data_IF_238182764205
#
_entry.id   IF_238182764205
#
_cell.length_a   1.000
_cell.length_b   1.000
_cell.length_c   1.000
_cell.angle_alpha   90.00
_cell.angle_beta   90.00
_cell.angle_gamma   90.00
#
_symmetry.space_group_name_H-M   'P 1'
#
loop_
_entity.id
_entity.type
_entity.pdbx_description
1 polymer ?
#
# COMPACT_ATOMS: atom_id res chain seq x y z
N UNK A 1 -58.38 -37.83 27.56
CA UNK A 1 -57.54 -37.99 26.40
C UNK A 1 -57.04 -36.56 26.24
N UNK A 2 -55.73 -36.17 27.42
CA UNK A 2 -55.08 -34.79 27.24
C UNK A 2 -54.06 -34.94 26.36
N UNK A 3 -53.91 -34.33 24.98
CA UNK A 3 -52.79 -34.17 24.10
C UNK A 3 -51.83 -33.11 24.48
N UNK A 4 -50.66 -33.13 25.86
CA UNK A 4 -49.91 -32.21 26.16
C UNK A 4 -48.96 -31.71 24.66
N UNK A 5 -49.51 -30.36 24.60
CA UNK A 5 -48.45 -29.74 23.33
C UNK A 5 -47.20 -29.12 24.18
N UNK A 6 -46.00 -29.23 23.52
CA UNK A 6 -44.95 -29.11 24.36
C UNK A 6 -44.24 -28.02 23.41
N UNK A 7 -44.31 -26.71 23.48
CA UNK A 7 -43.95 -25.41 22.82
C UNK A 7 -42.17 -25.18 23.24
N UNK A 8 -41.19 -26.11 22.06
CA UNK A 8 -40.01 -25.86 22.32
C UNK A 8 -39.72 -23.87 21.97
N UNK A 9 -39.36 -23.36 22.73
CA UNK A 9 -39.12 -21.72 22.10
C UNK A 9 -37.89 -21.69 21.29
N UNK A 10 -37.30 -21.54 20.75
CA UNK A 10 -36.12 -21.75 19.93
C UNK A 10 -35.85 -20.26 20.18
N UNK A 11 -34.54 -19.95 21.25
CA UNK A 11 -33.93 -18.38 21.64
C UNK A 11 -33.08 -18.51 20.38
N UNK A 12 -33.73 -17.90 19.33
CA UNK A 12 -32.37 -16.77 18.12
C UNK A 12 -31.17 -16.02 19.06
N UNK A 13 -30.24 -16.47 19.28
CA UNK A 13 -28.88 -15.95 19.48
C UNK A 13 -28.61 -14.71 18.48
N UNK A 14 -29.32 -13.89 18.15
CA UNK A 14 -28.50 -12.30 17.49
C UNK A 14 -27.15 -11.99 17.82
N UNK A 15 -26.02 -12.45 17.31
CA UNK A 15 -24.27 -12.48 17.78
C UNK A 15 -25.08 -10.84 17.03
N UNK A 16 -24.63 -9.40 17.77
CA UNK A 16 -24.77 -7.87 17.96
C UNK A 16 -23.10 -8.32 17.55
N UNK A 17 -22.31 -7.69 15.83
CA UNK A 17 -21.11 -7.75 15.75
C UNK A 17 -21.11 -6.39 15.67
N UNK A 18 -20.61 -6.10 16.98
CA UNK A 18 -19.90 -4.76 17.46
C UNK A 18 -19.04 -4.18 16.38
N UNK A 19 -18.99 -3.08 15.14
CA UNK A 19 -18.25 -2.21 14.47
C UNK A 19 -17.00 -2.14 15.27
N UNK A 20 -16.46 -3.26 14.75
CA UNK A 20 -14.67 -2.26 15.35
C UNK A 20 -14.30 -1.32 15.25
N UNK A 21 -13.80 -0.40 16.27
CA UNK A 21 -13.73 0.73 16.46
C UNK A 21 -12.41 1.44 15.31
N UNK A 22 -12.55 2.59 14.03
CA UNK A 22 -11.07 3.19 13.26
C UNK A 22 -10.20 3.49 14.44
N UNK A 23 -8.83 2.09 14.05
CA UNK A 23 -7.61 3.00 14.90
C UNK A 23 -6.14 3.93 14.23
N UNK A 24 -5.42 4.60 14.66
CA UNK A 24 -4.33 4.88 13.50
C UNK A 24 -3.42 3.58 12.78
N UNK A 25 -3.21 3.78 12.22
CA UNK A 25 -1.76 3.03 11.97
C UNK A 25 -0.54 4.10 11.96
N UNK A 26 0.29 2.69 13.45
CA UNK A 26 1.38 3.81 13.51
C UNK A 26 2.50 3.00 12.92
N UNK A 27 3.46 3.11 12.08
CA UNK A 27 4.94 2.64 11.93
C UNK A 27 5.65 3.52 12.73
N UNK A 28 6.59 2.72 13.27
CA UNK A 28 8.26 3.63 14.19
C UNK A 28 9.56 3.47 13.32
N UNK A 29 10.59 3.99 13.45
CA UNK A 29 11.46 4.11 12.79
C UNK A 29 12.33 2.69 12.97
N UNK A 30 11.99 2.01 13.90
CA UNK A 30 12.38 0.68 14.18
C UNK A 30 11.49 -0.36 13.43
N UNK A 31 10.54 -0.08 13.55
CA UNK A 31 9.03 -0.58 12.23
C UNK A 31 9.37 -1.13 11.20
N UNK A 32 9.73 0.27 10.56
CA UNK A 32 10.10 0.97 9.03
C UNK A 32 11.22 0.05 8.90
N UNK A 33 12.13 -0.15 9.65
CA UNK A 33 13.49 -0.52 9.21
C UNK A 33 13.15 -1.82 8.62
N UNK A 34 12.41 -2.85 9.03
CA UNK A 34 12.05 -4.06 7.81
C UNK A 34 10.82 -4.98 8.94
N UNK A 35 10.28 -4.73 10.09
CA UNK A 35 9.43 -5.64 10.92
C UNK A 35 7.95 -5.30 10.37
N UNK A 36 7.99 -4.14 9.68
CA UNK A 36 6.56 -3.61 9.47
C UNK A 36 5.84 -4.60 8.20
N UNK A 37 6.53 -5.34 7.52
CA UNK A 37 6.30 -6.12 6.66
C UNK A 37 6.47 -7.54 6.71
N UNK A 38 6.26 -8.15 8.10
CA UNK A 38 5.88 -8.91 8.61
C UNK A 38 4.80 -9.10 9.77
N UNK A 39 4.00 -7.92 9.62
CA UNK A 39 2.87 -7.54 10.37
C UNK A 39 1.60 -8.58 9.37
N UNK A 40 0.62 -8.75 9.97
CA UNK A 40 -0.72 -9.24 9.80
C UNK A 40 -0.99 -8.12 8.51
N UNK A 41 -1.20 -8.62 7.31
CA UNK A 41 -2.20 -7.82 5.87
C UNK A 41 -0.37 -7.42 5.36
N UNK A 42 0.78 -7.20 5.66
CA UNK A 42 1.95 -7.44 4.80
C UNK A 42 1.75 -8.25 3.38
N UNK A 43 2.22 -7.98 2.22
CA UNK A 43 2.13 -8.24 1.02
C UNK A 43 3.62 -8.73 0.89
N UNK A 44 4.00 -9.62 0.69
CA UNK A 44 5.25 -9.93 0.17
C UNK A 44 5.04 -10.69 -1.98
N UNK A 45 6.21 -10.27 -2.72
CA UNK A 45 5.71 -10.78 -4.22
C UNK A 45 7.20 -10.74 -4.33
N UNK A 46 7.47 -12.02 -5.14
CA UNK A 46 8.48 -12.61 -5.97
C UNK A 46 8.39 -12.48 -7.22
N UNK A 47 8.48 -11.88 -8.45
CA UNK A 47 8.62 -11.95 -10.03
C UNK A 47 9.14 -11.76 -10.70
N UNK A 48 10.25 -12.54 -11.40
CA UNK A 48 11.77 -12.87 -12.06
C UNK A 48 12.71 -11.98 -11.61
N UNK A 49 12.83 -12.84 -10.03
CA UNK A 49 13.84 -12.69 -9.50
C UNK A 49 13.93 -11.38 -8.03
N UNK A 50 13.29 -10.16 -8.81
CA UNK A 50 12.84 -9.21 -8.15
C UNK A 50 11.55 -9.38 -6.65
N UNK A 51 11.68 -8.98 -5.84
CA UNK A 51 11.21 -9.55 -4.43
C UNK A 51 10.78 -8.13 -3.83
N UNK A 52 9.21 -7.45 -3.65
CA UNK A 52 8.87 -6.15 -3.15
C UNK A 52 8.14 -6.79 -2.11
N UNK A 53 7.81 -6.07 -1.29
CA UNK A 53 7.12 -5.92 0.28
C UNK A 53 6.55 -4.53 -0.15
N UNK A 54 4.71 -4.82 0.71
CA UNK A 54 3.72 -3.99 0.78
C UNK A 54 3.16 -4.32 2.32
N UNK A 55 3.32 -3.14 2.90
CA UNK A 55 2.14 -2.72 4.39
C UNK A 55 1.13 -1.69 4.16
N UNK A 56 0.08 -1.70 3.62
CA UNK A 56 -0.66 -0.96 3.11
C UNK A 56 -1.29 -0.33 4.61
N UNK A 57 -1.16 1.35 5.02
CA UNK A 57 -1.39 1.24 6.56
C UNK A 57 -3.29 2.39 6.27
N UNK A 58 -3.54 2.50 4.95
CA UNK A 58 -4.61 3.00 4.80
C UNK A 58 -5.13 2.46 3.42
N UNK A 59 -6.52 2.20 3.11
CA UNK A 59 -7.09 2.45 1.80
C UNK A 59 -8.87 3.21 1.85
N UNK A 60 -8.62 4.15 1.25
CA UNK A 60 -9.81 5.01 1.53
C UNK A 60 -11.46 4.29 1.10
N UNK A 61 -12.26 4.34 1.68
CA UNK A 61 -13.57 3.78 1.27
C UNK A 61 -13.80 3.73 -0.37
N UNK A 62 -13.76 4.44 -0.76
CA UNK A 62 -13.92 5.21 -2.15
C UNK A 62 -12.93 4.43 -3.42
N UNK A 63 -11.63 3.69 -2.40
CA UNK A 63 -10.27 2.81 -3.37
C UNK A 63 -9.90 4.03 -4.11
N UNK A 64 -9.93 5.39 -4.17
CA UNK A 64 -9.21 6.16 -4.72
C UNK A 64 -7.66 6.77 -3.81
N UNK A 65 -7.33 6.38 -2.83
CA UNK A 65 -6.42 7.14 -1.70
C UNK A 65 -6.25 5.91 -1.57
N UNK A 66 -4.37 5.66 -1.73
CA UNK A 66 -4.20 4.62 -0.50
C UNK A 66 -2.79 5.05 0.40
N UNK A 67 -2.17 5.31 1.15
CA UNK A 67 -1.15 5.28 2.29
C UNK A 67 0.08 3.92 2.38
N UNK A 68 0.83 3.96 2.36
CA UNK A 68 1.65 2.80 3.23
C UNK A 68 3.26 2.65 3.01
N UNK A 69 3.62 1.42 3.37
CA UNK A 69 5.06 1.69 3.55
C UNK A 69 5.68 0.11 2.02
N UNK A 70 6.69 0.59 1.37
CA UNK A 70 6.82 -0.17 0.51
C UNK A 70 8.70 -0.71 -0.05
N UNK A 71 8.89 -1.68 -0.12
CA UNK A 71 10.01 -1.94 -0.65
C UNK A 71 10.28 -2.65 -1.71
N UNK A 72 11.17 -2.49 -2.35
CA UNK A 72 11.43 -3.32 -4.07
C UNK A 72 13.09 -3.02 -3.62
N UNK A 73 13.65 -4.33 -4.39
CA UNK A 73 14.65 -4.36 -5.21
C UNK A 73 15.09 -4.23 -6.01
N UNK A 74 16.21 -4.31 -6.90
CA UNK A 74 16.74 -4.15 -8.14
C UNK A 74 15.63 -3.90 -9.45
N UNK A 75 15.47 -2.93 -10.36
CA UNK A 75 14.46 -3.16 -11.43
C UNK A 75 14.82 -1.81 -12.16
N UNK A 76 14.55 -2.25 -13.40
CA UNK A 76 14.10 -1.19 -14.33
C UNK A 76 12.97 -1.20 -15.08
N UNK A 77 12.08 -0.40 -15.10
CA UNK A 77 10.52 0.01 -15.59
C UNK A 77 10.75 1.35 -16.63
N UNK A 78 10.14 1.39 -17.66
CA UNK A 78 9.77 2.20 -18.69
C UNK A 78 8.10 2.27 -18.62
N UNK A 79 7.59 3.60 -18.54
CA UNK A 79 6.26 4.08 -18.42
C UNK A 79 6.18 4.87 -19.36
N UNK A 80 4.97 4.70 -20.41
CA UNK A 80 4.01 5.16 -21.27
C UNK A 80 3.46 6.46 -20.54
N UNK A 81 3.07 6.23 -19.55
CA UNK A 81 1.85 6.64 -18.38
C UNK A 81 2.21 6.23 -17.24
N UNK A 82 2.26 6.88 -16.62
CA UNK A 82 2.11 6.41 -14.74
C UNK A 82 0.99 6.48 -14.47
N UNK A 83 0.16 5.32 -13.61
CA UNK A 83 -1.25 4.89 -13.29
C UNK A 83 -1.68 7.03 -12.59
N UNK A 84 -0.80 7.06 -11.50
CA UNK A 84 -1.75 7.86 -10.41
C UNK A 84 -1.06 8.80 -10.24
N UNK A 85 -1.22 9.84 -9.17
CA UNK A 85 -0.49 10.83 -8.53
C UNK A 85 -0.03 10.11 -7.48
N UNK A 86 1.19 10.48 -6.99
CA UNK A 86 2.21 9.66 -5.83
C UNK A 86 2.88 10.36 -5.03
N UNK A 87 2.65 10.53 -3.83
CA UNK A 87 3.70 11.27 -2.88
C UNK A 87 4.75 10.20 -2.51
N UNK A 88 5.57 10.48 -2.45
CA UNK A 88 6.87 9.52 -1.81
C UNK A 88 8.16 9.78 -0.99
N UNK A 89 8.03 9.20 -0.02
CA UNK A 89 9.41 9.65 1.13
C UNK A 89 10.43 8.43 1.26
N UNK A 90 11.48 8.76 0.66
CA UNK A 90 12.68 7.45 0.92
C UNK A 90 13.09 7.52 1.99
N UNK A 91 13.09 6.21 2.55
CA UNK A 91 13.97 6.02 3.68
C UNK A 91 15.46 5.09 3.27
N UNK A 92 15.34 4.12 2.74
CA UNK A 92 16.85 3.56 2.31
C UNK A 92 17.39 3.46 1.04
N UNK A 93 17.99 3.17 0.28
CA UNK A 93 18.38 2.96 -1.39
C UNK A 93 18.40 4.17 -2.06
N UNK A 94 17.86 4.08 -3.41
CA UNK A 94 17.82 5.01 -4.19
C UNK A 94 16.87 4.85 -5.66
N UNK A 95 16.41 6.03 -6.23
CA UNK A 95 15.85 5.79 -7.81
C UNK A 95 16.75 6.77 -8.46
N UNK A 96 16.78 6.17 -9.64
CA UNK A 96 16.55 7.38 -10.96
C UNK A 96 15.92 7.52 -11.90
N UNK A 97 15.65 8.75 -11.81
CA UNK A 97 13.98 8.91 -13.29
C UNK A 97 14.41 9.97 -13.88
N UNK A 98 14.28 8.90 -15.13
CA UNK A 98 14.39 9.53 -16.34
C UNK A 98 13.43 10.00 -17.02
N UNK A 99 13.15 11.21 -17.41
CA UNK A 99 11.62 11.65 -18.00
C UNK A 99 11.78 11.34 -19.32
N UNK A 100 11.04 11.47 -20.23
CA UNK A 100 10.29 10.95 -21.42
C UNK A 100 11.37 12.74 -22.36
N UNK A 101 11.24 13.97 -21.72
CA UNK A 101 12.19 14.76 -22.53
C UNK A 101 13.85 14.62 -22.28
N UNK A 102 14.15 13.58 -21.50
CA UNK A 102 15.06 13.28 -21.09
C UNK A 102 15.86 13.89 -19.68
N UNK A 103 15.20 14.64 -19.13
CA UNK A 103 15.54 15.14 -17.42
C UNK A 103 15.57 13.84 -16.39
N UNK A 104 16.80 14.10 -16.34
CA UNK A 104 16.97 13.27 -15.01
C UNK A 104 17.18 13.35 -13.51
N UNK A 105 16.30 13.09 -12.77
CA UNK A 105 16.15 13.25 -11.53
C UNK A 105 16.46 12.14 -9.93
N UNK A 106 17.74 12.38 -9.35
CA UNK A 106 18.11 11.49 -8.64
C UNK A 106 17.01 11.35 -7.01
N UNK A 107 17.05 10.55 -6.65
CA UNK A 107 15.79 10.23 -5.18
C UNK A 107 17.05 9.34 -4.26
N UNK A 108 17.40 10.01 -3.62
CA UNK A 108 18.01 8.99 -2.12
C UNK A 108 17.42 9.34 -1.41
N UNK A 109 17.95 8.40 -0.33
CA UNK A 109 17.39 8.16 1.47
C UNK A 109 17.04 9.82 1.85
N UNK A 110 15.68 10.07 2.57
CA UNK A 110 16.09 11.38 3.18
C UNK A 110 15.49 12.28 2.23
N UNK A 111 15.22 11.94 0.89
CA UNK A 111 13.92 12.76 -0.09
C UNK A 111 12.71 13.01 0.02
N UNK A 112 11.67 13.74 -0.33
CA UNK A 112 10.38 13.18 -0.49
C UNK A 112 10.68 13.86 -2.18
N UNK A 113 9.64 13.35 -3.26
CA UNK A 113 9.18 13.65 -4.79
C UNK A 113 7.98 13.08 -4.54
N UNK A 114 7.35 13.99 -5.58
CA UNK A 114 5.69 13.50 -6.58
C UNK A 114 6.44 13.39 -7.60
N UNK A 115 5.42 12.20 -8.26
CA UNK A 115 5.12 11.75 -9.63
C UNK A 115 3.77 12.01 -10.02
N UNK A 116 3.61 12.52 -10.86
CA UNK A 116 2.31 13.07 -11.66
C UNK A 116 1.97 11.81 -12.36
N UNK A 117 0.50 11.62 -11.91
CA UNK A 117 -0.26 10.71 -13.17
C UNK A 117 -0.05 11.19 -14.54
N UNK A 118 -0.13 10.32 -15.43
CA UNK A 118 0.75 10.33 -17.07
C UNK A 118 2.06 10.56 -17.00
N UNK A 119 2.93 10.74 -16.24
CA UNK A 119 4.46 10.95 -16.02
C UNK A 119 4.90 9.71 -17.03
N UNK A 120 5.86 10.22 -18.44
CA UNK A 120 6.32 8.54 -18.98
C UNK A 120 7.73 9.23 -18.77
N UNK A 121 8.60 7.88 -18.78
CA UNK A 121 9.80 8.39 -18.71
C UNK A 121 10.53 6.56 -18.10
N UNK A 122 11.55 6.55 -17.71
CA UNK A 122 12.28 5.29 -17.12
C UNK A 122 12.66 5.37 -15.10
N UNK A 123 12.21 4.37 -14.74
CA UNK A 123 12.33 3.92 -13.15
C UNK A 123 13.70 2.79 -13.22
N UNK A 124 14.53 3.29 -12.47
CA UNK A 124 15.78 2.68 -12.52
C UNK A 124 16.18 2.97 -11.00
N UNK A 125 16.48 1.51 -10.09
CA UNK A 125 17.20 1.41 -8.83
C UNK A 125 17.52 -0.15 -8.39
N UNK A 126 18.60 -0.17 -7.79
CA UNK A 126 18.97 -1.18 -7.22
C UNK A 126 18.58 -1.92 -5.77
N UNK A 127 17.31 -1.34 -5.51
CA UNK A 127 16.50 -0.85 -4.54
C UNK A 127 16.26 -0.02 -3.71
N UNK A 128 15.03 0.04 -2.51
CA UNK A 128 14.80 0.99 -2.02
C UNK A 128 13.37 1.05 -1.06
N UNK A 129 13.47 1.55 0.15
CA UNK A 129 12.31 1.53 0.66
C UNK A 129 11.90 2.65 1.36
N UNK A 130 10.24 2.82 0.95
CA UNK A 130 9.83 4.07 0.47
C UNK A 130 8.73 4.45 1.55
N UNK A 131 8.01 5.10 2.34
CA UNK A 131 6.68 5.39 2.30
C UNK A 131 6.28 6.38 1.24
N UNK A 132 4.97 5.92 0.78
CA UNK A 132 3.97 6.36 -0.28
C UNK A 132 2.38 7.21 0.18
N UNK A 133 2.34 7.91 -0.49
CA UNK A 133 0.61 8.14 -0.97
C UNK A 133 0.59 8.20 -2.46
N UNK A 134 -0.80 7.94 -2.30
CA UNK A 134 -1.17 7.20 -3.85
C UNK A 134 -2.85 8.20 -3.94
N UNK A 135 -2.94 8.53 -5.83
CA UNK A 135 -4.16 8.58 -5.71
C UNK A 135 -4.43 8.65 -7.03
N UNK A 136 -5.33 7.66 -6.66
CA UNK A 136 -6.44 7.37 -8.32
C UNK A 136 -7.85 7.99 -8.57
N UNK A 137 -8.35 8.81 -8.90
CA UNK A 137 -9.83 9.37 -8.94
C UNK A 137 -10.68 8.44 -9.37
N UNK A 138 -11.56 7.66 -8.61
CA UNK A 138 -12.38 6.91 -9.10
C UNK A 138 -12.79 7.38 -10.59
N UNK A 139 -13.01 6.09 -11.74
CA UNK A 139 -13.74 6.77 -12.68
C UNK A 139 -15.27 7.08 -12.83
N UNK A 140 -15.27 8.13 -13.22
CA UNK A 140 -16.97 9.00 -13.29
C UNK A 140 -17.79 7.61 -13.73
#
# INVERSE_FOLDING_TARGET
MLRSILMIAAMALATEASAQALQPVKISPADAAGPVFQREGAQVRTRNGNTTKDFEMLHSTDKGFSAGIYEAGASSHDFESYREDEFMYFLKGSVTLTSKDGAVTKIVAGDAVTLPKGWAGRWETEGYTKYYVTYDAPKK
#
